data_IF_676231649359
#
_entry.id   IF_676231649359
#
_cell.length_a   1.000
_cell.length_b   1.000
_cell.length_c   1.000
_cell.angle_alpha   90.00
_cell.angle_beta   90.00
_cell.angle_gamma   90.00
#
_symmetry.space_group_name_H-M   'P 1'
#
loop_
_entity.id
_entity.type
_entity.pdbx_description
1 polymer ?
#
# COMPACT_ATOMS: atom_id res chain seq x y z
N UNK A 1 -7.41 -18.74 -3.49
CA UNK A 1 -6.37 -18.12 -4.42
C UNK A 1 -5.64 -19.09 -4.61
N UNK A 2 -5.52 -19.11 -5.88
CA UNK A 2 -4.08 -19.91 -6.30
C UNK A 2 -2.81 -19.65 -5.64
N UNK A 3 -2.53 -20.27 -4.46
CA UNK A 3 -1.02 -19.78 -4.04
C UNK A 3 0.05 -20.41 -5.23
N UNK A 4 1.28 -20.04 -4.48
CA UNK A 4 2.82 -20.76 -5.24
C UNK A 4 2.29 -22.14 -4.24
N UNK A 5 2.48 -23.63 -5.27
CA UNK A 5 2.57 -24.55 -4.50
C UNK A 5 3.52 -25.10 -5.11
N UNK A 6 4.20 -26.25 -3.98
CA UNK A 6 5.33 -26.81 -4.27
C UNK A 6 5.34 -27.70 -5.29
N UNK A 7 3.94 -28.23 -5.42
CA UNK A 7 3.86 -29.11 -6.80
C UNK A 7 3.98 -28.62 -7.91
N UNK A 8 3.84 -27.49 -7.70
CA UNK A 8 4.28 -26.91 -9.19
C UNK A 8 5.58 -25.85 -9.23
N UNK A 9 6.82 -26.30 -8.45
CA UNK A 9 8.20 -25.99 -8.26
C UNK A 9 8.99 -27.18 -9.37
N UNK A 10 8.75 -28.28 -9.80
CA UNK A 10 9.53 -28.96 -11.10
C UNK A 10 9.14 -27.75 -12.34
N UNK A 11 7.85 -27.35 -12.58
CA UNK A 11 6.99 -26.77 -13.86
C UNK A 11 7.72 -25.68 -13.96
N UNK A 12 8.16 -24.62 -12.58
CA UNK A 12 8.35 -23.57 -12.75
C UNK A 12 9.42 -23.36 -12.91
N UNK A 13 10.65 -24.39 -12.71
CA UNK A 13 11.82 -24.46 -13.03
C UNK A 13 12.26 -24.81 -14.38
N UNK A 14 11.62 -25.97 -14.42
CA UNK A 14 11.50 -26.15 -16.14
C UNK A 14 11.41 -24.47 -16.88
N UNK A 15 10.36 -24.22 -16.68
CA UNK A 15 10.17 -22.84 -17.55
C UNK A 15 11.02 -21.54 -17.74
N UNK A 16 11.54 -21.29 -16.17
CA UNK A 16 12.54 -20.66 -15.88
C UNK A 16 13.90 -20.90 -16.86
N UNK A 17 14.07 -22.27 -16.61
CA UNK A 17 15.11 -22.32 -17.35
C UNK A 17 15.62 -22.40 -18.55
N UNK A 18 14.00 -21.98 -19.76
CA UNK A 18 14.20 -21.12 -20.41
C UNK A 18 14.63 -20.12 -20.92
N UNK A 19 14.18 -19.01 -19.81
CA UNK A 19 14.24 -17.84 -20.16
C UNK A 19 15.78 -17.28 -19.18
N UNK A 20 16.25 -18.10 -18.45
CA UNK A 20 18.08 -17.56 -17.80
C UNK A 20 18.80 -18.32 -19.29
N UNK A 21 19.57 -16.63 -19.03
CA UNK A 21 20.68 -16.32 -20.17
C UNK A 21 21.99 -17.05 -19.34
N UNK A 22 22.76 -18.07 -19.39
CA UNK A 22 23.74 -18.73 -18.38
C UNK A 22 24.66 -18.07 -18.36
N UNK A 23 25.19 -16.92 -19.13
CA UNK A 23 26.55 -16.10 -19.13
C UNK A 23 26.09 -14.81 -18.91
N UNK A 24 25.43 -14.52 -18.38
CA UNK A 24 24.29 -13.05 -17.94
C UNK A 24 24.41 -12.91 -16.33
N UNK A 25 24.17 -12.23 -15.75
CA UNK A 25 24.25 -11.68 -14.15
C UNK A 25 22.99 -11.95 -14.14
N UNK A 26 22.39 -12.37 -13.32
CA UNK A 26 20.81 -12.51 -12.77
C UNK A 26 20.59 -11.77 -11.49
N UNK A 27 19.20 -11.29 -11.10
CA UNK A 27 18.87 -10.62 -9.79
C UNK A 27 17.55 -11.93 -9.49
N UNK A 28 17.72 -12.36 -8.46
CA UNK A 28 16.50 -13.19 -7.95
C UNK A 28 15.77 -12.18 -7.46
N UNK A 29 14.96 -11.47 -7.62
CA UNK A 29 13.33 -10.88 -7.18
C UNK A 29 12.15 -11.47 -6.52
N UNK A 30 12.34 -11.40 -4.95
CA UNK A 30 10.95 -11.99 -4.55
C UNK A 30 10.09 -10.96 -4.07
N UNK A 31 9.03 -11.17 -4.24
CA UNK A 31 7.73 -10.69 -4.00
C UNK A 31 6.99 -11.40 -2.90
N UNK A 32 7.09 -12.61 -2.69
CA UNK A 32 6.52 -13.59 -1.83
C UNK A 32 7.87 -14.57 -1.44
N UNK A 33 8.04 -15.23 -0.03
CA UNK A 33 8.58 -16.16 0.46
C UNK A 33 8.65 -17.42 -0.20
N UNK A 34 6.94 -17.78 -0.47
CA UNK A 34 7.06 -18.86 -1.35
C UNK A 34 7.59 -19.64 -2.07
N UNK A 35 8.01 -18.37 -2.90
CA UNK A 35 9.17 -18.62 -4.30
C UNK A 35 10.47 -18.92 -4.20
N UNK A 36 10.55 -18.98 -2.75
CA UNK A 36 12.08 -19.31 -2.12
C UNK A 36 12.57 -20.90 -2.76
N UNK A 37 12.30 -21.65 -2.83
CA UNK A 37 12.17 -23.13 -3.31
C UNK A 37 13.25 -22.77 -4.51
N UNK A 38 12.51 -22.13 -5.36
CA UNK A 38 12.96 -21.52 -7.03
C UNK A 38 14.85 -21.28 -6.82
N UNK A 39 15.05 -20.71 -5.78
CA UNK A 39 16.53 -20.30 -5.66
C UNK A 39 17.06 -21.17 -5.11
N UNK A 40 16.86 -22.39 -5.18
CA UNK A 40 17.46 -23.54 -4.86
C UNK A 40 18.40 -24.13 -6.48
N UNK A 41 17.91 -23.81 -7.64
CA UNK A 41 18.36 -23.94 -8.96
C UNK A 41 18.63 -22.79 -9.50
N UNK A 42 18.83 -21.47 -9.08
CA UNK A 42 19.48 -20.31 -9.64
C UNK A 42 20.52 -20.11 -8.85
N UNK A 43 21.92 -19.63 -9.15
CA UNK A 43 22.94 -18.88 -8.92
C UNK A 43 22.74 -17.33 -9.29
N UNK A 44 22.14 -16.36 -8.56
CA UNK A 44 22.34 -15.20 -8.62
C UNK A 44 22.99 -14.47 -7.86
N UNK A 45 23.61 -13.04 -8.88
CA UNK A 45 24.43 -12.58 -8.17
C UNK A 45 23.91 -11.58 -7.19
N UNK A 46 22.30 -11.20 -6.96
CA UNK A 46 21.87 -10.69 -6.18
C UNK A 46 20.66 -11.24 -5.94
N UNK A 47 20.26 -11.25 -3.81
CA UNK A 47 19.02 -11.82 -4.12
C UNK A 47 18.32 -10.78 -2.91
N UNK A 48 16.96 -9.89 -3.79
CA UNK A 48 16.28 -9.02 -3.66
C UNK A 48 14.96 -9.44 -2.68
N UNK A 49 14.47 -9.27 -1.49
CA UNK A 49 13.08 -9.38 -0.77
C UNK A 49 12.77 -8.08 -1.21
N UNK A 50 11.37 -7.99 -1.73
CA UNK A 50 10.53 -6.44 -1.71
C UNK A 50 9.55 -7.73 -1.30
N UNK A 51 9.43 -6.55 -0.01
CA UNK A 51 7.93 -6.89 0.91
C UNK A 51 6.96 -6.20 1.35
N UNK A 52 6.17 -5.92 0.62
CA UNK A 52 5.11 -4.96 0.07
C UNK A 52 3.84 -4.96 0.94
N UNK A 53 3.84 -6.02 2.11
CA UNK A 53 3.06 -6.61 2.87
C UNK A 53 3.26 -7.82 3.76
N UNK A 54 2.44 -8.14 5.78
CA UNK A 54 2.80 -8.80 6.17
C UNK A 54 2.06 -10.04 5.43
N UNK A 55 2.73 -10.51 4.66
CA UNK A 55 2.17 -12.01 4.16
C UNK A 55 1.45 -13.09 5.10
N UNK A 56 2.49 -13.19 6.11
CA UNK A 56 1.98 -14.38 7.17
C UNK A 56 1.21 -14.11 8.27
N UNK A 57 0.45 -13.00 8.47
CA UNK A 57 -0.84 -12.56 8.87
C UNK A 57 -1.81 -12.46 7.71
N UNK A 58 -1.58 -12.38 6.86
CA UNK A 58 -2.93 -12.45 5.84
C UNK A 58 -3.88 -13.51 6.24
N UNK A 59 -5.28 -13.55 6.42
CA UNK A 59 -6.00 -14.54 5.72
C UNK A 59 -5.94 -15.81 5.36
N UNK A 60 -5.98 -16.95 5.37
CA UNK A 60 -5.33 -18.20 4.75
C UNK A 60 -4.04 -18.27 4.40
N UNK A 61 -2.92 -17.18 5.20
CA UNK A 61 -1.70 -17.70 4.57
C UNK A 61 -1.00 -19.04 4.91
N UNK A 62 -0.57 -19.53 4.03
CA UNK A 62 0.25 -20.48 3.51
C UNK A 62 1.29 -21.03 5.47
N UNK A 63 0.54 -22.08 6.27
CA UNK A 63 1.71 -22.13 7.36
C UNK A 63 3.07 -22.65 7.21
N UNK A 64 3.54 -22.49 5.78
CA UNK A 64 5.33 -22.31 5.89
C UNK A 64 5.41 -20.93 5.28
N UNK A 65 4.67 -19.83 5.27
CA UNK A 65 5.02 -18.86 4.93
C UNK A 65 6.17 -17.87 6.03
N UNK A 66 5.76 -17.97 7.03
CA UNK A 66 6.54 -17.18 8.21
C UNK A 66 8.23 -18.26 7.96
N UNK A 67 7.99 -19.45 7.99
CA UNK A 67 9.36 -20.61 7.48
C UNK A 67 10.12 -19.70 6.56
N UNK A 68 9.02 -19.86 5.44
CA UNK A 68 9.94 -19.65 3.58
C UNK A 68 10.59 -17.81 4.46
N UNK A 69 9.81 -16.76 5.17
CA UNK A 69 10.22 -15.88 5.29
C UNK A 69 11.55 -15.41 6.11
N UNK A 70 11.41 -16.42 7.04
CA UNK A 70 13.12 -16.19 7.68
C UNK A 70 13.50 -17.01 7.42
N UNK A 71 13.37 -18.28 6.02
CA UNK A 71 14.80 -18.42 4.96
C UNK A 71 15.11 -17.55 4.06
N UNK A 72 13.88 -16.71 3.79
CA UNK A 72 14.82 -15.73 2.93
C UNK A 72 15.52 -14.53 3.32
N UNK A 73 15.04 -14.17 4.71
CA UNK A 73 15.34 -12.93 5.13
C UNK A 73 16.92 -12.97 5.59
N UNK A 74 17.35 -14.30 5.62
CA UNK A 74 18.66 -15.56 5.76
C UNK A 74 19.52 -15.15 4.69
N UNK A 75 18.89 -15.19 3.58
CA UNK A 75 19.59 -15.71 2.22
C UNK A 75 19.65 -14.03 1.26
N UNK A 76 19.23 -13.27 1.34
CA UNK A 76 18.51 -12.28 0.74
C UNK A 76 19.54 -11.11 1.35
N UNK A 77 20.33 -10.29 0.06
CA UNK A 77 21.55 -9.37 0.40
C UNK A 77 20.72 -8.06 0.73
N UNK A 78 19.50 -7.59 -0.22
CA UNK A 78 18.58 -6.46 0.09
C UNK A 78 17.17 -6.80 0.31
N UNK A 79 16.41 -6.21 1.23
CA UNK A 79 15.01 -6.24 1.82
C UNK A 79 14.44 -4.70 1.58
N UNK A 80 13.58 -4.98 0.76
CA UNK A 80 12.61 -3.39 0.19
C UNK A 80 11.63 -3.61 1.27
N UNK A 81 10.77 -2.73 2.02
CA UNK A 81 9.72 -2.76 2.30
C UNK A 81 8.68 -1.83 1.42
N UNK A 82 7.73 -1.57 1.57
CA UNK A 82 7.04 -1.00 1.02
C UNK A 82 5.96 0.26 1.67
N UNK A 83 6.49 0.49 3.12
CA UNK A 83 6.29 1.26 4.41
C UNK A 83 7.55 1.37 5.39
N UNK A 84 6.66 2.74 6.75
CA UNK A 84 7.42 2.39 7.48
C UNK A 84 7.64 1.76 8.62
N UNK A 85 6.32 0.64 8.74
CA UNK A 85 5.91 -0.20 9.64
C UNK A 85 6.70 -1.15 9.45
N UNK A 86 6.37 -1.53 7.76
CA UNK A 86 7.31 -2.63 7.57
C UNK A 86 8.60 -2.65 7.49
N UNK A 87 8.99 -1.33 7.31
CA UNK A 87 10.62 -1.05 7.73
C UNK A 87 10.93 -1.61 9.28
N UNK A 88 10.25 -1.07 10.13
CA UNK A 88 10.52 -0.88 11.36
C UNK A 88 10.44 -2.72 11.81
N UNK A 89 9.51 -3.82 11.37
CA UNK A 89 9.66 -4.67 11.34
C UNK A 89 10.74 -5.25 11.11
N UNK A 90 11.20 -5.12 9.79
CA UNK A 90 11.95 -5.99 8.74
C UNK A 90 13.54 -5.31 9.38
N UNK A 91 13.95 -4.52 9.62
CA UNK A 91 14.91 -4.00 10.02
C UNK A 91 15.66 -4.65 11.19
N UNK A 92 14.61 -5.34 11.88
CA UNK A 92 15.28 -6.11 13.53
C UNK A 92 15.99 -8.04 12.75
N UNK A 93 15.57 -7.49 11.44
CA UNK A 93 16.04 -9.64 11.45
C UNK A 93 16.58 -9.34 10.45
N UNK A 94 16.87 -8.18 9.60
CA UNK A 94 17.75 -7.99 8.25
C UNK A 94 18.67 -7.04 8.35
N UNK A 95 19.72 -6.71 8.44
CA UNK A 95 20.67 -5.58 8.63
C UNK A 95 20.52 -4.25 7.62
N UNK A 96 20.53 -5.07 5.76
CA UNK A 96 20.15 -4.28 4.80
C UNK A 96 18.37 -3.82 4.49
N UNK A 97 17.95 -3.04 5.38
CA UNK A 97 16.18 -3.17 4.81
C UNK A 97 16.36 -1.80 4.20
N UNK A 98 15.43 -1.64 3.65
CA UNK A 98 15.02 0.14 2.97
C UNK A 98 13.86 0.30 3.00
N UNK A 99 13.06 1.19 2.99
CA UNK A 99 11.97 1.88 3.18
C UNK A 99 11.66 2.83 1.60
N UNK A 100 10.71 2.07 0.90
CA UNK A 100 10.55 2.82 -0.73
C UNK A 100 8.69 2.45 -0.40
N UNK A 101 7.90 3.49 0.42
CA UNK A 101 6.78 3.80 0.05
C UNK A 101 6.22 4.21 -1.18
N UNK A 102 5.20 3.75 -1.59
CA UNK A 102 4.49 3.84 -3.15
C UNK A 102 4.72 5.00 -3.63
N UNK A 103 4.72 5.03 -4.66
CA UNK A 103 4.75 6.30 -5.23
C UNK A 103 3.15 6.51 -6.12
N UNK A 104 2.99 7.36 -6.92
CA UNK A 104 1.21 7.14 -7.44
C UNK A 104 2.08 7.87 -9.39
N UNK A 105 0.91 7.82 -9.93
CA UNK A 105 0.49 8.12 -11.27
C UNK A 105 0.11 9.27 -11.19
N UNK A 106 0.76 10.88 -10.98
CA UNK A 106 0.14 11.96 -10.70
C UNK A 106 -0.71 12.31 -12.29
N UNK A 107 0.09 12.68 -13.58
CA UNK A 107 -0.98 12.46 -14.17
C UNK A 107 -1.73 11.74 -14.48
N UNK A 108 -2.15 10.47 -14.20
CA UNK A 108 -3.22 9.89 -14.41
C UNK A 108 -4.22 10.39 -13.05
N UNK A 109 -3.91 10.69 -12.26
CA UNK A 109 -4.76 11.19 -10.94
C UNK A 109 -5.28 12.63 -10.71
N UNK A 110 -4.56 13.42 -11.40
CA UNK A 110 -4.95 14.81 -11.42
C UNK A 110 -5.80 14.74 -12.53
N UNK A 111 -6.81 14.18 -13.34
CA UNK A 111 -7.17 14.40 -14.20
C UNK A 111 -9.08 14.44 -13.26
N UNK A 112 -8.82 14.03 -12.34
CA UNK A 112 -9.72 13.97 -11.28
C UNK A 112 -10.03 15.74 -10.87
N UNK A 113 -9.31 16.47 -11.31
CA UNK A 113 -9.50 18.00 -11.07
C UNK A 113 -10.57 18.68 -12.28
N UNK A 114 -10.40 18.29 -12.71
CA UNK A 114 -11.85 18.40 -13.86
C UNK A 114 -13.20 17.63 -13.28
N UNK A 115 -13.69 18.36 -12.65
CA UNK A 115 -14.90 17.72 -11.90
C UNK A 115 -16.27 17.36 -13.14
N UNK A 116 -15.94 18.33 -14.47
CA UNK A 116 -17.12 17.87 -15.33
C UNK A 116 -16.73 16.34 -16.45
N UNK A 117 -15.72 16.22 -15.73
CA UNK A 117 -15.25 14.31 -16.57
C UNK A 117 -15.51 13.31 -15.34
N UNK A 118 -17.07 13.30 -14.43
CA UNK A 118 -17.59 12.33 -13.71
C UNK A 118 -18.02 10.97 -14.72
N UNK A 119 -17.47 10.20 -13.41
CA UNK A 119 -18.21 8.51 -14.29
C UNK A 119 -19.78 8.80 -14.05
N UNK A 120 -20.03 8.36 -15.19
CA UNK A 120 -21.51 8.15 -15.83
C UNK A 120 -22.45 7.37 -14.71
N UNK A 121 -21.65 6.76 -13.67
CA UNK A 121 -22.24 5.85 -12.30
C UNK A 121 -22.85 6.89 -11.40
N UNK A 122 -22.27 8.24 -11.44
CA UNK A 122 -22.49 9.02 -10.68
C UNK A 122 -23.87 9.91 -10.95
N UNK A 123 -24.43 9.76 -11.90
CA UNK A 123 -25.78 11.03 -12.80
C UNK A 123 -27.17 10.67 -11.87
N UNK A 124 -27.21 9.36 -11.01
CA UNK A 124 -28.38 8.69 -10.22
C UNK A 124 -27.82 8.68 -8.90
N UNK A 125 -26.59 9.45 -8.44
CA UNK A 125 -26.35 9.15 -6.97
C UNK A 125 -25.84 10.71 -6.62
N UNK A 126 -27.00 11.33 -6.27
CA UNK A 126 -27.20 12.93 -5.46
C UNK A 126 -25.92 12.76 -4.91
N UNK A 127 -25.45 14.33 -4.79
CA UNK A 127 -24.44 14.37 -3.89
C UNK A 127 -24.53 15.06 -2.03
N UNK A 128 -24.38 14.65 -1.63
CA UNK A 128 -22.52 14.56 -1.50
C UNK A 128 -22.33 13.36 -1.18
N UNK A 129 -21.21 12.56 -1.83
CA UNK A 129 -20.84 11.63 -1.88
C UNK A 129 -19.23 11.23 -1.39
N UNK A 130 -19.18 10.09 -0.74
CA UNK A 130 -17.93 9.76 -0.21
C UNK A 130 -17.51 8.55 -0.50
N UNK A 131 -16.71 8.28 -0.98
CA UNK A 131 -16.14 7.16 -1.86
C UNK A 131 -14.66 6.59 -1.50
N UNK A 132 -15.01 5.64 -1.50
CA UNK A 132 -13.61 4.25 -1.43
C UNK A 132 -13.46 3.31 -3.07
N UNK A 133 -12.16 3.17 -3.12
CA UNK A 133 -12.10 2.39 -4.59
C UNK A 133 -10.74 1.62 -3.52
N UNK A 134 -11.22 -0.10 -4.07
CA UNK A 134 -10.07 -0.71 -3.62
C UNK A 134 -10.67 -1.92 -3.85
N UNK A 135 -10.39 -3.27 -3.28
CA UNK A 135 -10.57 -4.42 -3.03
C UNK A 135 -11.44 -4.29 -1.72
N UNK A 136 -12.55 -4.57 -1.49
CA UNK A 136 -13.25 -5.03 -0.25
C UNK A 136 -13.48 -6.64 0.26
N UNK A 137 -12.93 -6.35 1.24
CA UNK A 137 -12.51 -7.80 1.79
C UNK A 137 -12.53 -7.74 3.97
N UNK A 138 -11.80 -8.63 4.33
CA UNK A 138 -11.92 -8.25 6.00
C UNK A 138 -11.07 -7.52 6.28
N UNK A 139 -10.26 -6.31 5.52
CA UNK A 139 -9.86 -5.54 6.13
C UNK A 139 -10.30 -3.81 5.90
N UNK A 140 -11.48 -3.69 5.28
CA UNK A 140 -12.68 -2.94 5.56
C UNK A 140 -13.80 -2.80 6.70
N UNK A 141 -13.55 -1.59 7.52
CA UNK A 141 -14.68 -1.76 8.23
C UNK A 141 -16.00 -1.75 7.71
N UNK A 142 -16.89 -2.67 7.55
CA UNK A 142 -18.03 -2.49 7.00
C UNK A 142 -18.91 -1.50 8.53
N UNK A 143 -18.90 -1.96 9.37
CA UNK A 143 -19.69 -1.49 10.86
C UNK A 143 -19.25 -0.03 10.43
N UNK A 144 -18.74 0.57 10.48
CA UNK A 144 -18.09 1.62 10.31
C UNK A 144 -18.81 2.43 9.12
N UNK A 145 -18.81 1.88 7.80
CA UNK A 145 -19.44 1.91 6.27
C UNK A 145 -21.30 2.37 7.00
N UNK A 146 -21.47 0.92 7.43
CA UNK A 146 -23.00 1.28 7.74
C UNK A 146 -23.52 2.30 8.94
N UNK A 147 -22.89 3.07 10.08
CA UNK A 147 -22.58 4.00 11.04
C UNK A 147 -23.07 5.27 10.27
N UNK A 148 -21.74 5.41 9.35
CA UNK A 148 -21.57 7.09 8.71
C UNK A 148 -23.08 7.44 8.05
N UNK A 149 -23.40 5.40 6.92
CA UNK A 149 -24.52 6.23 6.77
C UNK A 149 -25.75 6.23 6.98
N UNK A 150 -26.17 5.55 8.52
CA UNK A 150 -27.18 5.79 9.22
C UNK A 150 -26.93 7.00 9.42
N UNK A 151 -25.94 7.72 10.09
CA UNK A 151 -25.95 8.90 10.76
C UNK A 151 -26.14 9.82 9.47
N UNK A 152 -25.99 9.99 8.38
CA UNK A 152 -26.37 11.05 7.49
C UNK A 152 -26.89 10.15 5.92
N UNK A 153 -28.82 9.84 6.29
CA UNK A 153 -28.79 9.13 5.26
C UNK A 153 -28.89 10.20 4.35
N UNK A 154 -28.38 11.47 3.75
CA UNK A 154 -28.90 12.22 2.45
C UNK A 154 -26.89 11.77 2.05
N UNK A 155 -26.14 11.71 2.73
CA UNK A 155 -24.85 11.25 2.14
C UNK A 155 -24.61 9.68 1.24
N UNK A 156 -23.88 9.89 0.30
CA UNK A 156 -24.34 8.75 -0.42
C UNK A 156 -22.70 8.05 -0.45
N UNK A 157 -22.87 6.93 0.35
CA UNK A 157 -21.68 6.08 0.01
C UNK A 157 -21.08 5.28 -1.20
N UNK A 158 -20.18 5.71 -1.75
CA UNK A 158 -20.08 4.99 -3.09
C UNK A 158 -19.10 4.34 -3.10
N UNK A 159 -19.14 2.85 -3.09
CA UNK A 159 -17.73 1.82 -2.89
C UNK A 159 -17.63 0.88 -4.17
N UNK A 160 -16.43 1.45 -5.00
CA UNK A 160 -15.47 0.97 -6.12
C UNK A 160 -14.77 0.00 -5.98
N UNK A 161 -15.29 -1.57 -6.30
CA UNK A 161 -14.12 -2.55 -6.01
C UNK A 161 -14.55 -3.62 -6.23
N UNK A 162 -13.84 -5.25 -6.44
CA UNK A 162 -14.35 -6.24 -5.95
C UNK A 162 -14.49 -6.61 -4.83
N UNK A 163 -15.63 -7.51 -4.15
CA UNK A 163 -15.75 -8.23 -2.58
C UNK A 163 -14.86 -9.71 -2.84
N UNK A 164 -14.18 -9.59 -2.22
CA UNK A 164 -13.24 -10.96 -2.14
C UNK A 164 -12.79 -11.22 -0.96
N UNK A 165 -12.98 -12.74 -0.67
CA UNK A 165 -12.43 -12.92 0.84
C UNK A 165 -13.73 -13.66 1.76
N UNK A 166 -14.43 -12.28 1.64
CA UNK A 166 -15.62 -12.39 2.84
C UNK A 166 -17.23 -12.80 1.75
N UNK A 167 -18.11 -12.94 2.48
CA UNK A 167 -19.71 -13.29 2.11
C UNK A 167 -19.84 -11.85 1.18
N UNK A 168 -20.45 -11.81 0.51
CA UNK A 168 -20.87 -10.43 0.26
C UNK A 168 -22.25 -10.10 1.10
N UNK A 169 -23.14 -11.24 1.16
CA UNK A 169 -24.29 -11.27 2.10
C UNK A 169 -24.28 -10.44 3.39
N UNK A 170 -23.13 -10.30 3.84
CA UNK A 170 -22.75 -9.85 4.94
C UNK A 170 -22.46 -8.17 5.10
N UNK A 171 -22.11 -7.67 4.02
CA UNK A 171 -22.23 -5.98 3.32
C UNK A 171 -23.27 -5.55 3.93
N UNK A 172 -23.12 -4.07 4.26
CA UNK A 172 -24.10 -3.46 5.27
C UNK A 172 -25.07 -3.08 3.95
N UNK A 173 -26.89 -3.22 4.13
CA UNK A 173 -27.24 -2.79 2.94
C UNK A 173 -27.73 -1.45 3.17
N UNK A 174 -27.89 -0.07 2.55
CA UNK A 174 -28.75 0.83 2.75
C UNK A 174 -28.53 1.22 1.94
N UNK A 175 -29.93 2.28 1.72
CA UNK A 175 -30.33 3.34 -0.04
C UNK A 175 -29.24 4.16 -0.09
N UNK A 176 -28.36 4.52 0.62
CA UNK A 176 -27.44 5.65 0.78
C UNK A 176 -26.15 4.71 0.34
N UNK A 177 -25.81 3.45 0.43
CA UNK A 177 -24.56 2.92 0.00
C UNK A 177 -24.26 1.92 -1.29
N UNK A 178 -23.69 2.37 -2.17
CA UNK A 178 -23.81 2.01 -3.40
C UNK A 178 -22.45 0.80 -3.99
N UNK A 179 -22.66 -0.10 -4.44
CA UNK A 179 -21.53 -0.88 -4.17
C UNK A 179 -20.99 -0.70 -5.90
N UNK A 180 -20.70 -0.10 -6.59
CA UNK A 180 -20.52 -0.16 -8.25
C UNK A 180 -19.36 -1.70 -8.40
N UNK A 181 -18.79 -2.08 -8.29
CA UNK A 181 -18.41 -3.44 -8.61
C UNK A 181 -16.71 -2.84 -9.28
N UNK A 182 -16.21 -3.78 -9.80
CA UNK A 182 -14.81 -4.23 -10.18
C UNK A 182 -14.79 -2.65 -11.39
N UNK A 183 -13.59 -1.67 -11.40
CA UNK A 183 -13.80 -0.88 -12.65
C UNK A 183 -12.36 -0.83 -13.24
N UNK A 184 -12.29 -0.71 -14.11
CA UNK A 184 -10.87 -0.58 -14.65
C UNK A 184 -10.06 1.11 -14.47
N UNK A 185 -8.42 0.66 -14.29
CA UNK A 185 -7.64 1.59 -13.66
C UNK A 185 -7.99 3.16 -14.47
N UNK A 186 -7.97 3.07 -15.59
CA UNK A 186 -8.29 3.86 -16.36
C UNK A 186 -9.60 5.01 -15.90
N UNK A 187 -10.89 4.46 -14.95
CA UNK A 187 -11.86 5.01 -14.99
C UNK A 187 -11.49 5.78 -13.69
N UNK A 188 -10.73 5.23 -12.26
CA UNK A 188 -10.82 5.65 -11.62
C UNK A 188 -10.54 7.52 -10.99
N UNK A 189 -9.90 8.08 -11.80
CA UNK A 189 -10.22 9.19 -11.88
C UNK A 189 -11.37 10.09 -12.12
N UNK A 190 -12.45 9.22 -12.84
CA UNK A 190 -13.57 10.20 -12.83
C UNK A 190 -14.62 9.62 -12.05
N UNK A 191 -14.08 8.55 -11.01
CA UNK A 191 -15.10 8.38 -9.69
C UNK A 191 -14.39 9.34 -9.07
N UNK A 192 -13.48 9.01 -8.37
CA UNK A 192 -12.45 10.45 -8.04
C UNK A 192 -13.38 11.75 -7.96
N UNK A 193 -13.15 12.52 -9.69
CA UNK A 193 -14.15 13.73 -9.56
C UNK A 193 -15.66 13.18 -9.35
N UNK A 194 -16.43 12.76 -9.13
CA UNK A 194 -17.54 12.68 -8.49
C UNK A 194 -17.59 12.87 -7.20
N UNK A 195 -16.51 12.72 -6.45
CA UNK A 195 -16.39 12.90 -4.57
C UNK A 195 -15.97 13.89 -3.96
N UNK A 196 -16.79 13.76 -2.94
CA UNK A 196 -16.79 15.34 -1.99
C UNK A 196 -15.48 15.05 -1.04
N UNK A 197 -15.55 13.83 -0.53
CA UNK A 197 -14.38 13.19 0.63
C UNK A 197 -14.33 11.16 0.30
N UNK A 198 -12.69 11.59 0.33
CA UNK A 198 -12.43 9.80 0.12
C UNK A 198 -12.25 9.27 1.36
N UNK A 199 -12.73 8.12 1.58
CA UNK A 199 -12.89 7.44 2.83
C UNK A 199 -11.71 6.27 2.82
N UNK A 200 -11.15 6.13 3.67
CA UNK A 200 -10.09 4.84 3.85
C UNK A 200 -10.63 3.96 5.23
N UNK A 201 -11.42 3.31 5.25
CA UNK A 201 -12.47 2.92 6.36
C UNK A 201 -11.52 1.31 6.83
N UNK A 202 -10.52 1.67 7.23
CA UNK A 202 -9.83 0.17 7.43
C UNK A 202 -10.30 -0.33 9.24
N UNK A 203 -10.17 -1.97 9.24
CA UNK A 203 -10.39 -1.98 10.19
C UNK A 203 -8.84 -1.89 11.36
N UNK A 204 -8.90 -1.94 12.29
CA UNK A 204 -7.78 -1.95 13.30
C UNK A 204 -7.26 -3.19 13.97
N UNK A 205 -6.31 -4.09 13.01
CA UNK A 205 -6.03 -5.69 13.50
C UNK A 205 -4.73 -5.98 12.90
N UNK A 206 -4.45 -7.11 13.33
CA UNK A 206 -3.28 -7.41 12.79
C UNK A 206 -3.28 -7.26 11.31
N UNK A 207 -4.42 -8.00 10.25
CA UNK A 207 -3.64 -7.78 8.75
C UNK A 207 -3.98 -6.50 8.52
N UNK A 208 -4.20 -5.26 9.14
CA UNK A 208 -4.25 -3.95 8.67
C UNK A 208 -3.10 -3.13 9.40
N UNK A 209 -2.37 -3.67 10.58
CA UNK A 209 -1.20 -3.16 11.04
C UNK A 209 0.32 -2.84 10.29
N UNK A 210 0.12 -3.23 8.87
CA UNK A 210 1.61 -2.75 8.15
C UNK A 210 1.09 -2.79 7.46
N UNK A 211 -0.26 -2.42 6.77
CA UNK A 211 -0.44 -1.84 5.47
C UNK A 211 -0.04 -0.77 5.24
N UNK A 212 0.23 0.15 4.25
CA UNK A 212 0.81 1.36 3.66
C UNK A 212 -0.54 1.70 2.41
N UNK A 213 -1.53 2.17 2.28
CA UNK A 213 -2.32 2.55 1.22
C UNK A 213 -2.38 3.04 0.43
N UNK A 214 -1.89 2.94 -1.09
CA UNK A 214 -1.42 3.70 -2.25
C UNK A 214 -2.28 4.24 -2.36
N UNK A 215 -3.89 4.17 -1.86
CA UNK A 215 -4.74 4.83 -2.21
C UNK A 215 -4.81 6.49 -1.70
N UNK A 216 -4.06 6.78 -1.00
CA UNK A 216 -3.74 7.81 0.34
C UNK A 216 -3.30 8.97 -1.23
N UNK A 217 -2.20 8.20 -1.99
CA UNK A 217 -1.50 9.42 -3.07
C UNK A 217 -2.00 10.03 -3.60
N UNK A 218 -2.82 8.76 -4.51
CA UNK A 218 -4.10 8.77 -5.68
C UNK A 218 -4.85 9.96 -5.18
N UNK A 219 -5.73 9.99 -3.95
CA UNK A 219 -6.61 10.55 -3.62
C UNK A 219 -6.15 12.17 -2.99
N UNK A 220 -4.68 12.19 -3.09
CA UNK A 220 -4.16 13.14 -2.77
C UNK A 220 -3.55 14.22 -4.15
N UNK A 221 -3.35 12.91 -5.35
CA UNK A 221 -3.27 13.93 -6.52
C UNK A 221 -4.53 14.31 -6.77
N UNK A 222 -5.67 13.93 -7.00
CA UNK A 222 -7.02 14.57 -6.96
C UNK A 222 -7.15 15.65 -6.01
N UNK A 223 -6.47 16.16 -5.19
CA UNK A 223 -6.66 16.73 -3.89
C UNK A 223 -7.74 17.05 -3.33
N UNK A 224 -8.42 16.07 -3.13
CA UNK A 224 -9.88 15.37 -2.34
C UNK A 224 -9.56 15.28 -0.88
N UNK A 225 -10.50 16.05 -0.04
CA UNK A 225 -10.47 15.73 1.19
C UNK A 225 -10.75 14.45 1.60
N UNK A 226 -9.59 13.58 2.90
CA UNK A 226 -9.26 12.23 3.38
C UNK A 226 -9.66 12.05 4.36
N UNK A 227 -10.17 11.16 5.02
CA UNK A 227 -10.48 10.91 6.04
C UNK A 227 -10.68 8.85 6.54
N UNK A 228 -9.46 9.05 7.56
CA UNK A 228 -8.90 7.90 7.66
C UNK A 228 -8.88 7.04 8.73
N UNK A 229 -8.97 5.90 9.21
CA UNK A 229 -8.97 4.86 10.74
C UNK A 229 -7.14 5.70 10.64
N UNK A 230 -7.01 5.16 12.12
CA UNK A 230 -5.68 5.35 12.34
C UNK A 230 -4.53 4.23 11.58
N UNK A 231 -4.36 4.05 10.40
CA UNK A 231 -3.54 3.51 10.09
C UNK A 231 -1.73 3.97 10.58
N UNK A 232 -1.36 3.50 10.80
CA UNK A 232 0.33 4.02 10.97
C UNK A 232 1.12 4.61 9.91
N UNK A 233 0.90 3.71 9.05
CA UNK A 233 1.53 4.41 7.63
C UNK A 233 1.02 5.70 7.25
N UNK A 234 -0.32 5.86 7.17
CA UNK A 234 -1.45 6.88 7.17
C UNK A 234 -0.82 8.24 7.71
N UNK A 235 -1.50 7.80 9.20
CA UNK A 235 -0.76 8.91 10.46
C UNK A 235 0.61 9.21 10.19
N UNK A 236 1.90 8.80 10.01
CA UNK A 236 2.98 9.04 10.24
C UNK A 236 3.55 9.86 9.04
N UNK A 237 3.33 9.40 7.81
CA UNK A 237 3.60 9.92 6.47
C UNK A 237 2.55 10.39 5.80
N UNK A 238 1.27 10.83 6.43
CA UNK A 238 0.21 11.92 5.95
C UNK A 238 -0.92 12.84 7.19
N UNK A 239 -0.31 12.54 7.65
CA UNK A 239 -1.08 13.45 9.14
C UNK A 239 -1.26 14.58 8.86
N UNK A 240 -0.32 15.47 8.21
CA UNK A 240 -0.85 16.65 8.10
C UNK A 240 -1.99 17.15 7.23
N UNK A 241 -2.19 16.30 6.10
CA UNK A 241 -3.40 16.37 5.46
C UNK A 241 -4.76 15.54 5.42
N UNK A 242 -4.25 14.17 6.07
CA UNK A 242 -5.40 13.42 6.56
C UNK A 242 -6.19 13.26 7.52
N UNK A 243 -7.13 13.43 7.18
CA UNK A 243 -8.20 13.67 9.05
C UNK A 243 -8.03 12.14 9.32
N UNK A 244 -7.58 11.88 10.49
CA UNK A 244 -7.25 11.19 11.52
C UNK A 244 -8.15 10.55 12.12
N UNK A 245 -8.88 9.17 12.38
CA UNK A 245 -10.12 9.34 13.14
C UNK A 245 -10.08 7.74 13.60
N UNK A 246 -10.33 7.72 14.78
CA UNK A 246 -9.98 6.38 16.23
C UNK A 246 -11.32 6.00 16.15
N UNK A 247 -12.72 6.41 16.23
CA UNK A 247 -13.63 5.96 16.86
C UNK A 247 -15.19 6.39 15.44
N UNK A 248 -16.02 5.76 15.34
CA UNK A 248 -17.21 6.11 14.48
C UNK A 248 -17.47 7.65 14.65
N UNK A 249 -17.95 7.93 16.13
CA UNK A 249 -18.35 9.24 15.84
C UNK A 249 -17.09 10.40 15.11
N UNK A 250 -16.32 10.06 15.75
CA UNK A 250 -14.89 10.87 15.34
C UNK A 250 -14.65 10.80 13.74
N UNK A 251 -14.82 9.88 13.21
CA UNK A 251 -15.11 9.44 11.78
C UNK A 251 -16.34 10.11 10.92
N UNK A 252 -16.87 10.23 11.79
CA UNK A 252 -18.52 10.50 10.91
C UNK A 252 -18.09 12.34 11.27
N UNK A 253 -17.28 12.98 12.51
CA UNK A 253 -17.21 14.65 12.84
C UNK A 253 -16.18 15.04 11.70
N UNK A 254 -15.12 14.07 11.12
CA UNK A 254 -14.21 14.37 10.26
C UNK A 254 -14.73 14.66 8.74
N UNK A 255 -15.48 13.52 8.61
CA UNK A 255 -16.35 13.74 7.47
C UNK A 255 -17.28 15.30 7.39
N UNK A 256 -17.81 15.74 8.14
CA UNK A 256 -18.91 16.66 8.21
C UNK A 256 -18.17 17.94 8.04
N UNK A 257 -16.79 17.90 8.95
CA UNK A 257 -15.78 18.55 8.30
C UNK A 257 -15.08 19.14 7.44
N UNK A 258 -14.96 17.80 6.43
CA UNK A 258 -14.40 17.99 5.52
C UNK A 258 -15.48 18.20 4.48
N UNK A 259 -16.80 18.28 4.72
CA UNK A 259 -17.92 18.85 3.51
C UNK A 259 -18.38 20.26 3.59
N UNK A 260 -17.87 20.72 4.84
CA UNK A 260 -18.13 22.09 5.16
C UNK A 260 -16.93 22.91 5.16
N UNK A 261 -15.37 22.66 4.66
CA UNK A 261 -14.29 22.77 4.43
C UNK A 261 -14.68 24.15 3.84
N UNK A 262 -13.84 25.21 4.01
CA UNK A 262 -13.74 26.79 3.61
C UNK A 262 -12.73 26.53 2.24
N UNK A 263 -13.37 27.38 1.27
CA UNK A 263 -11.88 26.76 -0.08
C UNK A 263 -10.63 27.48 -0.13
N UNK A 264 -10.78 28.10 1.22
CA UNK A 264 -8.94 28.73 1.62
C UNK A 264 -8.26 27.68 2.14
N UNK A 265 -8.88 26.98 3.10
CA UNK A 265 -8.11 25.75 4.05
C UNK A 265 -8.59 24.98 2.78
N UNK A 266 -9.17 24.60 2.11
CA UNK A 266 -9.21 23.54 0.98
C UNK A 266 -7.84 23.64 0.02
N UNK A 267 -7.93 24.99 -0.48
CA UNK A 267 -6.63 24.95 -1.23
C UNK A 267 -5.09 25.07 -0.56
N UNK A 268 -5.06 25.66 0.54
CA UNK A 268 -3.81 25.29 1.43
C UNK A 268 -3.82 23.10 1.93
N UNK A 269 -4.63 23.01 2.06
CA UNK A 269 -4.21 21.34 1.96
C UNK A 269 -3.79 20.76 1.12
N UNK A 270 -4.68 21.79 -0.07
CA UNK A 270 -4.32 20.81 -1.89
C UNK A 270 -2.71 21.53 -1.74
N UNK A 271 -2.48 22.48 -1.46
CA UNK A 271 -0.89 22.92 -1.56
C UNK A 271 0.04 21.85 -0.98
N UNK A 272 -0.18 21.41 0.02
CA UNK A 272 0.26 20.78 0.95
C UNK A 272 0.31 18.94 0.03
N UNK A 273 -1.01 18.68 0.04
CA UNK A 273 -1.09 17.38 -0.97
C UNK A 273 -0.05 17.49 -2.21
N UNK A 274 -0.59 18.76 -3.08
CA UNK A 274 0.62 18.17 -4.31
C UNK A 274 1.78 18.17 -3.85
N UNK A 275 2.68 18.99 -2.85
CA UNK A 275 3.79 19.39 -2.41
C UNK A 275 4.37 17.93 -1.80
N UNK A 276 3.23 17.12 -1.64
CA UNK A 276 3.76 15.50 -0.77
C UNK A 276 4.08 14.49 -2.41
N UNK A 277 2.80 14.85 -3.26
CA UNK A 277 2.91 13.94 -4.31
C UNK A 277 4.07 14.30 -5.14
N UNK A 278 4.43 15.46 -5.33
CA UNK A 278 5.39 15.70 -6.38
C UNK A 278 7.34 15.61 -5.85
N UNK A 279 6.94 15.19 -4.40
CA UNK A 279 8.13 14.42 -4.03
C UNK A 279 8.07 13.37 -3.84
N UNK A 280 7.18 12.45 -4.43
CA UNK A 280 7.28 11.17 -4.62
C UNK A 280 6.94 10.44 -6.46
N UNK A 281 7.63 9.65 -6.92
CA UNK A 281 8.44 9.28 -8.22
C UNK A 281 8.70 7.94 -8.55
N UNK A 282 8.00 6.94 -9.78
CA UNK A 282 7.98 5.71 -9.58
C UNK A 282 9.74 5.46 -9.85
N UNK A 283 9.85 7.12 -11.14
CA UNK A 283 11.39 6.99 -11.64
C UNK A 283 12.54 6.96 -10.83
N UNK A 284 12.38 7.59 -9.64
CA UNK A 284 13.12 8.46 -7.81
C UNK A 284 13.35 7.11 -7.33
N UNK A 285 12.25 5.65 -7.40
CA UNK A 285 11.82 4.84 -6.38
C UNK A 285 13.08 4.15 -7.22
N UNK A 286 12.41 3.60 -8.28
CA UNK A 286 13.59 2.71 -9.18
C UNK A 286 15.19 3.13 -9.15
N UNK A 287 15.69 4.17 -9.73
CA UNK A 287 16.59 4.95 -9.37
C UNK A 287 17.40 4.66 -8.39
N UNK A 288 17.14 5.06 -7.14
CA UNK A 288 17.81 4.48 -5.80
C UNK A 288 17.02 2.84 -5.10
N UNK A 289 16.63 2.77 -5.87
CA UNK A 289 16.64 0.78 -5.65
C UNK A 289 18.23 0.32 -6.63
N UNK A 290 18.08 0.76 -7.85
CA UNK A 290 19.19 0.76 -8.41
C UNK A 290 20.84 0.83 -8.25
N UNK A 291 20.47 1.98 -7.69
CA UNK A 291 22.00 2.23 -7.00
C UNK A 291 21.88 1.50 -6.07
N UNK A 292 21.16 1.24 -4.75
CA UNK A 292 21.35 0.26 -4.09
C UNK A 292 21.87 -1.32 -4.16
N UNK A 293 21.38 -1.39 -5.43
CA UNK A 293 21.40 -3.02 -6.05
C UNK A 293 22.96 -3.38 -6.17
N UNK A 294 23.46 -2.04 -7.29
CA UNK A 294 24.86 -2.14 -7.55
C UNK A 294 25.52 -2.01 -6.87
N UNK A 295 25.41 -0.90 -5.79
CA UNK A 295 26.11 -0.96 -4.17
C UNK A 295 26.48 -2.37 -3.79
N UNK A 296 25.51 -2.83 -3.72
CA UNK A 296 25.68 -4.15 -2.63
C UNK A 296 26.56 -5.36 -3.72
N UNK A 297 25.72 -5.30 -4.97
CA UNK A 297 26.55 -6.11 -5.83
C UNK A 297 28.29 -6.10 -5.76
N UNK A 298 28.66 -4.71 -6.03
CA UNK A 298 30.14 -4.43 -5.83
C UNK A 298 30.68 -4.72 -4.54
N UNK A 299 30.03 -4.42 -3.57
CA UNK A 299 30.66 -5.04 -2.07
C UNK A 299 30.96 -6.44 -1.43
N UNK A 300 29.76 -7.13 -2.71
CA UNK A 300 29.74 -8.80 -2.43
C UNK A 300 31.23 -9.43 -3.67
N UNK A 301 31.61 -8.40 -4.37
CA UNK A 301 32.46 -8.86 -5.96
C UNK A 301 33.70 -8.61 -4.90
N UNK A 302 33.59 -7.57 -3.81
CA UNK A 302 35.00 -7.18 -3.29
C UNK A 302 34.99 -8.05 -2.08
N UNK A 303 34.29 -8.16 -1.14
CA UNK A 303 34.17 -9.46 -0.50
C UNK A 303 34.96 -11.16 -1.04
N UNK A 304 34.37 -11.33 -1.96
CA UNK A 304 35.17 -12.45 -2.40
C UNK A 304 36.58 -12.32 -2.72
N UNK A 305 37.31 -11.28 -3.03
CA UNK A 305 38.60 -10.54 -3.67
C UNK A 305 38.84 -9.79 -2.53
N UNK A 306 39.50 -10.34 -1.61
CA UNK A 306 40.04 -9.67 -0.04
C UNK A 306 41.13 -8.22 -0.34
N UNK A 307 41.63 -8.03 -1.36
CA UNK A 307 42.60 -7.14 -1.78
C UNK A 307 42.25 -5.97 -2.56
N UNK A 308 41.03 -5.56 -2.94
CA UNK A 308 40.52 -4.27 -3.24
C UNK A 308 40.78 -3.09 -1.80
N UNK A 309 40.62 -2.10 -3.13
CA UNK A 309 40.44 -0.95 -2.26
C UNK A 309 39.16 -0.37 -1.52
N UNK A 310 38.67 -0.40 -0.43
CA UNK A 310 37.54 -0.02 0.25
C UNK A 310 36.56 1.29 -0.36
N UNK A 311 35.12 0.76 -0.42
CA UNK A 311 34.48 2.21 -1.20
C UNK A 311 33.79 2.69 0.28
N UNK A 312 33.10 3.64 0.02
CA UNK A 312 32.87 4.71 1.23
C UNK A 312 31.41 4.54 1.72
N UNK A 313 31.37 4.34 3.00
CA UNK A 313 29.76 3.46 3.40
C UNK A 313 28.35 4.74 2.96
N UNK A 314 27.53 4.35 2.24
CA UNK A 314 26.28 4.99 1.79
C UNK A 314 25.63 5.44 3.21
N UNK A 315 25.09 6.67 3.82
CA UNK A 315 24.29 7.18 4.82
C UNK A 315 23.17 6.94 4.46
N UNK A 316 22.56 6.07 4.85
CA UNK A 316 20.69 6.59 4.77
C UNK A 316 20.64 7.91 4.84
N UNK A 317 19.72 8.03 4.04
CA UNK A 317 18.71 9.98 4.80
C UNK A 317 17.91 9.43 5.81
N UNK A 318 18.20 10.38 6.66
CA UNK A 318 17.16 10.37 8.20
C UNK A 318 15.95 10.72 7.85
N UNK A 319 15.45 9.66 8.03
CA UNK A 319 13.29 9.77 7.92
C UNK A 319 13.08 9.52 9.55
N UNK A 320 12.69 11.41 10.16
CA UNK A 320 12.41 11.43 11.15
C UNK A 320 11.49 10.48 11.44
N UNK A 321 11.41 9.56 12.14
CA UNK A 321 10.41 8.26 12.93
C UNK A 321 10.48 8.55 14.23
N UNK A 322 9.15 9.18 14.73
CA UNK A 322 8.96 9.62 16.03
C UNK A 322 8.38 7.95 16.84
N UNK A 323 8.70 7.43 17.57
CA UNK A 323 8.00 6.42 18.29
C UNK A 323 6.87 6.56 18.47
N UNK A 324 5.48 6.61 18.68
CA UNK A 324 4.54 6.56 18.45
C UNK A 324 3.88 5.09 19.63
N UNK A 325 3.32 5.11 20.98
CA UNK A 325 2.88 3.74 21.49
C UNK A 325 1.64 3.16 20.43
N UNK A 326 1.42 2.60 20.46
CA UNK A 326 0.06 1.87 20.51
C UNK A 326 -0.44 1.57 21.83
N UNK A 327 -1.76 1.52 21.84
CA UNK A 327 -2.61 1.38 23.04
C UNK A 327 -2.54 -0.30 23.34
N UNK A 328 -2.25 -0.52 24.06
CA UNK A 328 -2.01 -2.05 25.10
C UNK A 328 -3.43 -2.38 24.92
N UNK A 329 -4.52 -2.66 24.25
CA UNK A 329 -6.03 -3.08 25.06
C UNK A 329 -6.66 -3.43 23.67
N UNK A 330 -6.85 -4.53 23.58
CA UNK A 330 -8.11 -4.90 23.19
C UNK A 330 -8.24 -6.19 23.70
N UNK A 331 -8.77 -6.49 24.99
CA UNK A 331 -9.40 -7.64 25.38
C UNK A 331 -10.35 -7.23 26.05
N UNK A 332 -11.90 -7.61 25.33
CA UNK A 332 -12.59 -8.25 25.71
C UNK A 332 -13.50 -8.33 24.14
#
# INVERSE_FOLDING_TARGET
APGFHDEQLPYLLKLMQQFIVTDEEHVAWFYTPMALPLLQELDPALVVYDCMDELAVCKNSPKQMLQRENALLRVADLVFTGGPSLYRAKRKRHPNVYCFPSSVDVVHFEQALDRTNMHPAHENILGPRLGYYGVIDERIDTELIALIADAHPQWQIVLVGPVVKIDPATLPQRHNIHYLGQQPYKALPQFLAGWNVCLLPFTLNESTRFISPTKTLEYMAAELPIVSTPIIDVLELYGDVVSIAATAPAFIEACETALVTTPERHKQKALKMRKMVSATSWDTTVEKMCELMEFTSAEKEESAYPYAPSIPAYRQPSIGVTEIAYPSRISQ
#
